data_IF_729729757706
#
_entry.id   IF_729729757706
#
_cell.length_a   1.000
_cell.length_b   1.000
_cell.length_c   1.000
_cell.angle_alpha   90.00
_cell.angle_beta   90.00
_cell.angle_gamma   90.00
#
_symmetry.space_group_name_H-M   'P 1'
#
loop_
_entity.id
_entity.type
_entity.pdbx_description
1 polymer ?
#
# COMPACT_ATOMS: atom_id res chain seq x y z
N UNK A 1 17.18 6.81 -2.61
CA UNK A 1 15.99 6.62 -1.42
C UNK A 1 15.88 5.76 -0.37
N UNK A 2 16.33 5.61 0.75
CA UNK A 2 16.81 4.97 1.78
C UNK A 2 15.78 5.21 3.14
N UNK A 3 15.07 5.82 3.00
CA UNK A 3 13.95 6.28 4.07
C UNK A 3 12.83 4.70 3.94
N UNK A 4 12.94 4.39 5.84
CA UNK A 4 11.84 4.10 5.84
C UNK A 4 10.46 4.64 5.67
N UNK A 5 9.33 4.17 5.09
CA UNK A 5 8.05 4.92 4.66
C UNK A 5 7.37 5.09 5.77
N UNK A 6 7.06 6.81 5.79
CA UNK A 6 6.55 6.95 7.59
C UNK A 6 5.28 6.60 7.50
N UNK A 7 4.39 6.39 6.21
CA UNK A 7 2.93 6.43 6.31
C UNK A 7 2.43 5.20 5.28
N UNK A 8 1.61 4.75 5.16
CA UNK A 8 1.01 3.30 4.51
C UNK A 8 0.12 3.85 3.83
N UNK A 9 -0.85 3.70 2.46
CA UNK A 9 -2.37 4.09 2.28
C UNK A 9 -2.83 3.12 1.79
N UNK A 10 -3.57 2.36 2.23
CA UNK A 10 -4.38 1.00 1.26
C UNK A 10 -5.76 1.34 0.68
N UNK A 11 -5.55 1.55 -0.33
CA UNK A 11 -6.71 1.79 -0.70
C UNK A 11 -8.06 1.03 -1.37
N UNK A 12 -9.11 1.48 -1.22
CA UNK A 12 -10.39 0.69 -0.90
C UNK A 12 -11.05 0.71 -3.09
N UNK A 13 -11.94 0.63 -2.74
CA UNK A 13 -13.04 0.54 -4.33
C UNK A 13 -12.89 1.79 -4.89
N UNK A 14 -12.16 2.13 -5.73
CA UNK A 14 -12.21 3.30 -6.99
C UNK A 14 -10.76 3.61 -6.28
N UNK A 15 -10.10 3.47 -5.45
CA UNK A 15 -8.67 3.80 -5.38
C UNK A 15 -7.19 3.04 -5.88
N UNK A 16 -6.97 2.72 -6.66
CA UNK A 16 -6.05 1.96 -7.21
C UNK A 16 -5.12 2.05 -7.46
N UNK A 17 -4.72 3.79 -7.51
CA UNK A 17 -3.49 4.09 -7.94
C UNK A 17 -3.54 5.01 -7.53
N UNK A 18 -2.22 6.03 -6.89
CA UNK A 18 -1.76 7.26 -6.36
C UNK A 18 -1.10 8.13 -6.38
N UNK A 19 0.81 7.60 -6.34
CA UNK A 19 1.55 8.20 -6.43
C UNK A 19 1.78 8.53 -8.44
N UNK A 20 2.47 9.44 -8.37
CA UNK A 20 2.95 9.43 -9.66
C UNK A 20 4.68 9.09 -10.25
N UNK A 21 5.05 7.82 -11.09
CA UNK A 21 6.05 7.33 -11.52
C UNK A 21 6.92 6.43 -9.64
N UNK A 22 5.71 5.76 -9.64
CA UNK A 22 6.27 5.10 -7.96
C UNK A 22 6.93 4.06 -8.27
N UNK A 23 8.20 3.55 -7.50
CA UNK A 23 9.00 2.59 -7.43
C UNK A 23 8.34 1.18 -6.92
N UNK A 24 8.02 0.45 -7.14
CA UNK A 24 7.41 -0.82 -6.97
C UNK A 24 7.81 -2.03 -6.65
N UNK A 25 7.96 -2.43 -5.25
CA UNK A 25 8.95 -3.49 -4.42
C UNK A 25 7.23 -4.89 -4.13
N UNK A 26 8.40 -5.23 -5.06
CA UNK A 26 7.79 -6.97 -4.45
C UNK A 26 8.26 -7.28 -3.03
N UNK A 27 7.58 -7.97 -2.33
CA UNK A 27 7.67 -8.04 -1.30
C UNK A 27 7.13 -9.88 -0.94
N UNK A 28 8.06 -10.72 -0.38
CA UNK A 28 7.82 -12.04 -0.24
C UNK A 28 6.86 -12.15 1.15
N UNK A 29 5.66 -12.74 1.29
CA UNK A 29 5.68 -12.90 2.82
C UNK A 29 5.09 -14.05 2.91
N UNK A 30 5.31 -14.70 4.53
CA UNK A 30 5.17 -16.22 4.93
C UNK A 30 3.40 -16.37 4.41
N UNK A 31 2.38 -15.35 4.22
CA UNK A 31 1.10 -15.78 4.44
C UNK A 31 0.68 -15.66 2.68
N UNK A 32 1.59 -15.90 1.65
CA UNK A 32 1.47 -15.48 0.49
C UNK A 32 1.80 -13.81 -0.66
N UNK A 33 1.21 -13.82 -1.23
CA UNK A 33 1.27 -12.71 -2.02
C UNK A 33 0.45 -11.63 -1.42
N UNK A 34 0.48 -10.57 -1.35
CA UNK A 34 0.02 -9.21 -1.32
C UNK A 34 -0.84 -8.79 -2.32
N UNK A 35 -1.79 -8.20 -2.20
CA UNK A 35 -3.09 -8.03 -3.47
C UNK A 35 -2.15 -6.60 -4.33
N UNK A 36 -1.08 -6.29 -4.35
CA UNK A 36 0.08 -6.25 -5.42
C UNK A 36 1.35 -5.72 -4.63
N UNK A 37 1.96 -5.54 -5.66
CA UNK A 37 3.55 -4.49 -5.36
C UNK A 37 3.01 -3.34 -4.41
N UNK A 38 3.99 -3.35 -3.31
CA UNK A 38 4.20 -1.72 -2.84
C UNK A 38 4.67 -1.18 -3.54
N UNK A 39 3.88 0.01 -3.56
CA UNK A 39 4.38 1.24 -4.49
C UNK A 39 4.91 2.37 -3.58
N UNK A 40 6.17 2.71 -3.75
CA UNK A 40 6.40 3.50 -3.08
C UNK A 40 6.74 4.95 -3.68
N UNK A 41 6.62 6.05 -2.87
CA UNK A 41 7.02 7.41 -3.37
C UNK A 41 7.08 8.23 -2.49
N UNK A 42 7.33 9.80 -2.86
CA UNK A 42 7.55 10.81 -1.94
C UNK A 42 6.24 11.76 -1.77
N UNK A 43 5.37 12.30 -0.97
CA UNK A 43 4.57 12.77 -0.95
C UNK A 43 4.87 14.70 -0.40
N UNK A 44 5.07 15.55 -1.32
CA UNK A 44 5.28 16.82 -0.68
C UNK A 44 4.00 17.26 -0.31
N UNK A 45 4.52 17.84 1.52
CA UNK A 45 3.16 18.49 2.05
C UNK A 45 3.97 19.68 2.54
N UNK A 46 3.28 20.83 2.96
CA UNK A 46 3.59 22.07 3.31
C UNK A 46 4.71 21.62 4.83
N UNK A 47 4.08 20.95 5.65
CA UNK A 47 5.22 20.41 6.51
C UNK A 47 6.49 19.79 5.93
N UNK A 48 7.05 19.48 4.49
CA UNK A 48 8.08 18.85 3.72
C UNK A 48 7.66 17.69 3.33
N UNK A 49 8.40 16.84 2.62
CA UNK A 49 8.25 15.87 2.35
C UNK A 49 8.14 14.80 2.94
N UNK A 50 7.49 13.46 2.71
CA UNK A 50 7.06 12.36 3.51
C UNK A 50 7.41 11.28 2.37
N UNK A 51 7.71 10.21 2.78
CA UNK A 51 8.31 8.72 2.11
C UNK A 51 6.89 7.89 2.36
N UNK A 52 6.23 7.61 1.18
CA UNK A 52 4.41 7.03 1.21
C UNK A 52 4.92 5.54 0.69
N UNK A 53 4.19 4.51 1.40
CA UNK A 53 3.71 3.45 0.92
C UNK A 53 2.65 3.22 0.45
N UNK A 54 1.52 2.84 -0.99
CA UNK A 54 0.62 2.34 -1.34
C UNK A 54 0.78 1.21 -1.96
N UNK A 55 -0.51 0.17 -1.62
CA UNK A 55 -1.61 -0.85 -1.79
C UNK A 55 -2.67 -0.70 -2.06
N UNK A 56 -3.27 -1.36 -3.45
CA UNK A 56 -4.46 -1.31 -3.75
C UNK A 56 -5.33 -2.17 -3.12
N UNK A 57 -6.27 -2.55 -2.22
CA UNK A 57 -6.72 -3.78 -1.00
C UNK A 57 -7.47 -5.01 -2.25
N UNK A 58 -7.97 -4.43 -3.45
CA UNK A 58 -8.53 -4.92 -4.70
C UNK A 58 -7.65 -5.60 -5.78
N UNK A 59 -6.15 -5.38 -5.40
CA UNK A 59 -5.00 -5.31 -6.65
C UNK A 59 -5.36 -3.98 -7.75
N UNK A 60 -4.50 -4.34 -8.27
CA UNK A 60 -4.76 -3.30 -9.61
C UNK A 60 -5.86 -3.24 -10.16
N UNK A 61 -5.85 -4.41 -10.64
CA UNK A 61 -6.89 -4.50 -11.69
C UNK A 61 -8.40 -4.69 -11.08
N UNK A 62 -8.54 -4.36 -10.03
CA UNK A 62 -9.62 -4.72 -8.84
C UNK A 62 -10.09 -6.06 -9.01
N UNK A 63 -9.19 -7.39 -9.06
CA UNK A 63 -9.30 -8.51 -9.05
C UNK A 63 -9.54 -9.69 -8.01
N UNK A 64 -9.29 -8.86 -6.95
CA UNK A 64 -9.55 -9.55 -5.75
C UNK A 64 -11.03 -9.19 -5.35
N UNK A 65 -12.16 -9.83 -4.67
CA UNK A 65 -13.31 -9.59 -3.70
C UNK A 65 -12.72 -9.50 -2.44
N UNK A 66 -13.66 -8.40 -1.45
CA UNK A 66 -13.27 -8.54 -0.67
C UNK A 66 -13.30 -9.70 0.61
N UNK A 67 -13.56 -11.12 0.25
CA UNK A 67 -13.42 -12.18 1.25
C UNK A 67 -12.16 -13.46 0.76
N UNK A 68 -11.41 -12.40 -0.54
CA UNK A 68 -10.81 -12.90 -1.00
C UNK A 68 -9.04 -12.32 -0.83
N UNK A 69 -9.32 -11.21 -0.72
CA UNK A 69 -8.15 -10.06 0.18
C UNK A 69 -6.68 -10.68 0.96
N UNK A 70 -5.55 -11.23 0.43
CA UNK A 70 -4.90 -11.54 1.58
C UNK A 70 -4.37 -10.44 2.46
N UNK A 71 -5.15 -9.86 3.45
CA UNK A 71 -5.11 -8.83 4.70
C UNK A 71 -3.79 -9.78 5.37
N UNK A 72 -3.08 -10.60 5.66
CA UNK A 72 -2.22 -11.41 6.47
C UNK A 72 -0.66 -10.52 5.73
N UNK A 73 -0.91 -10.91 4.18
CA UNK A 73 0.17 -10.81 3.41
C UNK A 73 -0.16 -9.33 3.13
N UNK A 74 -0.88 -8.43 2.94
CA UNK A 74 -0.76 -7.33 2.58
C UNK A 74 0.06 -6.28 4.29
N UNK A 75 -0.95 -6.35 5.28
CA UNK A 75 0.14 -6.10 6.91
C UNK A 75 1.33 -6.43 6.66
N UNK A 76 1.72 -7.77 6.78
CA UNK A 76 2.92 -7.97 6.72
C UNK A 76 4.37 -7.35 5.93
N UNK A 77 3.54 -7.60 4.11
CA UNK A 77 4.25 -6.45 3.37
C UNK A 77 4.77 -5.34 3.84
N UNK A 78 4.02 -4.37 4.19
CA UNK A 78 4.01 -3.01 4.72
C UNK A 78 5.20 -2.99 6.40
N UNK A 79 4.66 -3.95 7.17
CA UNK A 79 5.48 -4.17 8.69
C UNK A 79 7.16 -4.18 8.40
N UNK A 80 7.36 -4.92 6.95
CA UNK A 80 8.28 -5.52 6.59
C UNK A 80 9.33 -4.54 5.91
N UNK A 81 8.57 -3.47 5.69
CA UNK A 81 9.18 -2.33 5.06
C UNK A 81 9.19 -1.39 6.26
N UNK A 82 9.06 -1.65 7.32
CA UNK A 82 8.86 -0.82 8.86
C UNK A 82 8.10 0.45 8.42
N UNK A 83 6.71 0.66 7.95
CA UNK A 83 5.50 1.48 8.26
C UNK A 83 5.14 1.21 9.41
N UNK A 84 4.73 2.02 10.15
CA UNK A 84 4.40 2.14 11.31
C UNK A 84 3.01 2.51 11.44
N UNK A 85 2.30 3.07 10.38
CA UNK A 85 1.27 3.71 10.43
C UNK A 85 0.34 3.26 9.22
N UNK A 86 -0.88 2.99 9.26
CA UNK A 86 -1.41 2.86 7.92
C UNK A 86 -3.62 3.43 8.15
N UNK A 87 -3.25 4.17 6.66
CA UNK A 87 -4.42 5.23 6.56
C UNK A 87 -5.17 4.03 5.39
N UNK A 88 -6.59 3.73 5.89
CA UNK A 88 -7.28 2.61 4.86
C UNK A 88 -8.52 3.42 4.82
N UNK A 89 -8.92 4.17 4.08
CA UNK A 89 -9.77 4.72 3.01
C UNK A 89 -11.39 3.42 2.60
N UNK A 90 -12.34 3.73 3.08
CA UNK A 90 -13.06 2.39 2.72
C UNK A 90 -14.78 3.19 2.43
N UNK A 91 -15.26 2.87 0.85
CA UNK A 91 -16.78 2.96 -0.03
C UNK A 91 -17.65 1.99 1.53
N UNK A 92 -18.63 3.18 1.98
CA UNK A 92 -19.48 2.94 2.62
C UNK A 92 -20.86 3.16 2.19
N UNK A 93 -22.30 3.15 2.58
CA UNK A 93 -23.15 3.35 2.12
C UNK A 93 -24.09 3.10 3.02
#
# INVERSE_FOLDING_TARGET
MTGTPDIAIIGGSGFYTFLEDPQEIEVETPYGKPSAPIALGTLSSAEGDRTLAFLPRHGRGHEFPAHQVNYRANMWALRSLGVRQVLAPCAVG
#
